data_IF_360887427093
#
_entry.id   IF_360887427093
#
_cell.length_a   1.000
_cell.length_b   1.000
_cell.length_c   1.000
_cell.angle_alpha   90.00
_cell.angle_beta   90.00
_cell.angle_gamma   90.00
#
_symmetry.space_group_name_H-M   'P 1'
#
loop_
_entity.id
_entity.type
_entity.pdbx_description
1 polymer ?
#
# COMPACT_ATOMS: atom_id res chain seq x y z
N UNK A 1 -48.43 -42.54 -0.18
CA UNK A 1 -47.13 -41.87 0.18
C UNK A 1 -46.71 -40.91 -0.91
N UNK A 2 -46.95 -40.16 -0.95
CA UNK A 2 -46.71 -38.45 -2.23
C UNK A 2 -45.93 -37.24 -1.52
N UNK A 3 -44.53 -37.62 -2.34
CA UNK A 3 -43.88 -36.47 -2.10
C UNK A 3 -43.78 -35.18 -2.87
N UNK A 4 -43.89 -34.17 -2.46
CA UNK A 4 -44.42 -32.48 -3.18
C UNK A 4 -43.01 -32.38 -3.38
N UNK A 5 -42.50 -32.01 -4.47
CA UNK A 5 -41.39 -31.46 -4.46
C UNK A 5 -41.83 -29.59 -4.88
N UNK A 6 -41.43 -28.58 -4.30
CA UNK A 6 -41.65 -27.33 -4.39
C UNK A 6 -40.43 -27.20 -5.33
N UNK A 7 -40.70 -26.84 -6.25
CA UNK A 7 -39.91 -26.00 -7.49
C UNK A 7 -39.91 -24.35 -7.09
N UNK A 8 -38.43 -23.69 -6.50
CA UNK A 8 -38.80 -22.50 -6.45
C UNK A 8 -38.12 -21.83 -7.64
N UNK A 9 -38.91 -21.08 -8.82
CA UNK A 9 -38.87 -20.17 -9.51
C UNK A 9 -37.58 -19.18 -9.22
N UNK A 10 -36.84 -18.64 -9.93
CA UNK A 10 -35.98 -17.45 -9.50
C UNK A 10 -36.19 -16.55 -10.51
N UNK A 11 -37.16 -15.80 -10.25
CA UNK A 11 -37.24 -14.91 -11.15
C UNK A 11 -36.04 -13.47 -11.00
N UNK A 12 -35.06 -13.30 -11.91
CA UNK A 12 -34.30 -12.38 -12.22
C UNK A 12 -35.19 -10.75 -12.82
N UNK A 13 -35.06 -9.97 -11.75
CA UNK A 13 -35.68 -8.34 -12.93
C UNK A 13 -34.79 -7.61 -12.50
N UNK A 14 -34.68 -6.88 -13.49
CA UNK A 14 -33.60 -5.56 -13.80
C UNK A 14 -33.39 -4.58 -12.92
N UNK A 15 -32.55 -3.18 -12.90
CA UNK A 15 -32.64 -2.23 -12.96
C UNK A 15 -31.78 -1.77 -12.17
N UNK A 16 -30.48 -1.08 -11.82
CA UNK A 16 -30.42 0.24 -13.05
C UNK A 16 -30.33 1.71 -12.27
N UNK A 17 -29.42 1.57 -11.29
CA UNK A 17 -29.28 2.89 -10.93
C UNK A 17 -27.57 3.52 -11.09
N UNK A 18 -27.41 4.40 -12.38
CA UNK A 18 -26.38 4.88 -12.12
C UNK A 18 -26.44 6.42 -11.32
N UNK A 19 -25.44 6.16 -9.96
CA UNK A 19 -25.39 7.06 -9.32
C UNK A 19 -24.46 8.21 -10.25
N UNK A 20 -24.96 9.26 -10.62
CA UNK A 20 -24.16 10.76 -11.12
C UNK A 20 -23.42 11.34 -9.65
N UNK A 21 -22.60 10.98 -9.35
CA UNK A 21 -22.04 11.99 -8.39
C UNK A 21 -21.78 13.20 -9.34
N UNK A 22 -22.36 14.15 -8.30
CA UNK A 22 -21.86 15.52 -8.94
C UNK A 22 -21.12 16.58 -8.06
N UNK A 23 -20.37 16.29 -8.24
CA UNK A 23 -19.25 17.09 -7.71
C UNK A 23 -19.52 18.50 -7.83
N UNK A 24 -20.03 19.19 -6.45
CA UNK A 24 -20.07 20.73 -6.61
C UNK A 24 -18.87 21.18 -5.64
N UNK A 25 -18.14 22.01 -6.70
CA UNK A 25 -17.36 22.72 -6.27
C UNK A 25 -17.78 23.70 -5.21
N UNK A 26 -17.16 23.44 -3.65
CA UNK A 26 -17.66 24.62 -3.15
C UNK A 26 -16.23 25.73 -3.04
N UNK A 27 -16.26 26.74 -3.40
CA UNK A 27 -15.37 27.82 -3.22
C UNK A 27 -15.02 28.17 -2.25
N UNK A 28 -14.11 27.95 -1.24
CA UNK A 28 -13.65 28.22 -0.50
C UNK A 28 -12.41 29.01 -0.32
N UNK A 29 -12.45 30.42 -0.26
CA UNK A 29 -11.85 31.66 0.12
C UNK A 29 -10.56 31.26 0.78
N UNK A 30 -9.78 31.41 0.34
CA UNK A 30 -8.28 31.39 1.09
C UNK A 30 -7.98 32.94 1.65
N UNK A 31 -7.71 32.59 2.72
CA UNK A 31 -6.77 33.68 3.28
C UNK A 31 -5.29 33.64 3.13
N UNK A 32 -4.69 34.11 2.58
CA UNK A 32 -3.69 34.42 2.06
C UNK A 32 -2.66 35.08 3.17
N UNK A 33 -1.76 34.27 4.47
CA UNK A 33 -0.83 34.82 5.60
C UNK A 33 0.21 35.13 4.56
N UNK A 34 0.67 36.24 3.71
CA UNK A 34 2.43 36.51 3.74
C UNK A 34 2.87 36.18 4.41
N UNK A 35 3.91 35.69 4.16
CA UNK A 35 5.33 35.55 4.97
C UNK A 35 6.04 35.56 4.05
N UNK A 36 6.98 37.42 3.74
CA UNK A 36 8.30 37.44 3.92
C UNK A 36 9.13 37.05 3.14
N UNK A 37 9.60 36.98 2.06
CA UNK A 37 10.81 36.84 1.16
C UNK A 37 12.26 37.55 1.83
N UNK A 38 12.94 36.05 2.04
CA UNK A 38 14.34 36.95 2.06
C UNK A 38 15.24 36.41 0.66
N UNK A 39 15.68 37.31 -0.28
CA UNK A 39 16.37 36.74 -1.00
C UNK A 39 18.03 36.53 -0.62
N UNK A 40 18.42 35.40 -1.13
CA UNK A 40 20.21 35.25 -1.26
C UNK A 40 20.82 35.01 -2.56
N UNK A 41 21.30 35.50 -2.74
CA UNK A 41 22.07 36.37 -3.73
C UNK A 41 22.93 34.69 -4.55
N UNK A 42 22.86 35.10 -6.17
CA UNK A 42 23.86 34.33 -7.40
C UNK A 42 25.05 34.00 -7.07
N UNK A 43 25.96 32.95 -7.00
CA UNK A 43 26.98 33.37 -7.76
C UNK A 43 27.42 32.64 -8.92
N UNK A 44 27.35 33.02 -10.06
CA UNK A 44 28.72 33.44 -10.88
C UNK A 44 28.79 31.79 -11.71
N UNK A 45 28.87 33.13 -12.99
CA UNK A 45 28.99 32.01 -14.03
C UNK A 45 30.79 32.11 -14.35
N UNK A 46 31.49 30.79 -14.53
CA UNK A 46 32.49 30.29 -15.27
C UNK A 46 32.41 29.72 -16.35
N UNK A 47 32.97 30.53 -16.95
CA UNK A 47 33.52 29.80 -18.66
C UNK A 47 34.73 29.34 -18.59
N UNK A 48 34.58 28.29 -18.88
CA UNK A 48 36.31 27.73 -19.54
C UNK A 48 35.37 26.76 -20.67
N UNK A 49 35.86 26.96 -22.15
CA UNK A 49 36.94 27.29 -22.97
C UNK A 49 37.71 25.58 -23.05
N UNK A 50 37.51 25.82 -24.61
CA UNK A 50 38.29 25.09 -25.31
C UNK A 50 38.47 23.35 -25.68
N UNK A 51 38.56 23.03 -27.10
CA UNK A 51 39.38 22.94 -28.25
C UNK A 51 39.94 21.58 -27.43
N UNK A 52 39.73 20.23 -27.86
CA UNK A 52 40.71 19.18 -28.60
C UNK A 52 40.01 18.45 -29.26
N UNK A 53 40.44 18.41 -30.93
CA UNK A 53 41.50 18.07 -31.32
C UNK A 53 41.23 16.35 -31.37
N UNK A 54 40.87 16.06 -31.96
CA UNK A 54 41.43 15.47 -33.79
C UNK A 54 42.70 15.03 -33.80
N UNK A 55 43.04 13.11 -33.07
CA UNK A 55 43.70 12.50 -33.05
C UNK A 55 43.75 11.19 -32.95
N UNK A 56 43.53 10.90 -34.13
CA UNK A 56 42.71 9.42 -33.70
C UNK A 56 42.57 8.81 -35.56
N UNK A 57 43.28 9.67 -36.48
CA UNK A 57 43.54 8.96 -37.79
C UNK A 57 44.83 9.15 -38.07
N UNK A 58 45.81 9.09 -37.35
CA UNK A 58 47.19 9.49 -37.78
C UNK A 58 48.21 7.88 -37.65
N UNK A 59 47.59 6.98 -36.99
CA UNK A 59 48.66 5.70 -36.09
C UNK A 59 47.77 4.16 -36.58
N UNK A 60 47.88 4.46 -38.08
CA UNK A 60 46.78 2.74 -38.15
C UNK A 60 47.88 3.04 -39.75
N UNK A 61 48.37 3.64 -40.49
CA UNK A 61 49.09 3.26 -41.50
C UNK A 61 50.90 3.02 -41.68
N UNK A 62 50.92 2.80 -41.12
CA UNK A 62 52.69 2.50 -41.18
C UNK A 62 53.40 0.90 -40.95
N UNK A 63 51.92 -0.24 -41.75
CA UNK A 63 52.94 -1.09 -41.46
C UNK A 63 52.47 -2.37 -42.55
N UNK A 64 52.62 -1.58 -43.51
CA UNK A 64 52.44 -3.01 -44.85
C UNK A 64 53.20 -1.99 -45.83
N UNK A 65 54.31 -3.01 -46.27
CA UNK A 65 55.42 -2.86 -47.45
C UNK A 65 54.85 -3.66 -48.37
N UNK A 66 54.02 -3.66 -48.88
CA UNK A 66 53.56 -4.37 -50.29
C UNK A 66 53.35 -3.82 -51.61
N UNK A 67 54.94 -4.46 -51.87
CA UNK A 67 55.32 -4.17 -53.34
C UNK A 67 54.71 -3.91 -54.83
N UNK A 68 54.80 -3.30 -55.28
CA UNK A 68 53.64 -3.37 -56.31
C UNK A 68 54.22 -4.58 -57.78
N UNK A 69 55.06 -5.50 -57.18
CA UNK A 69 55.35 -6.13 -58.36
C UNK A 69 54.68 -7.79 -58.03
N UNK A 70 53.95 -7.85 -56.50
CA UNK A 70 53.31 -8.81 -56.30
C UNK A 70 51.69 -9.04 -56.71
N UNK A 71 50.93 -7.73 -57.19
CA UNK A 71 49.55 -7.74 -57.70
C UNK A 71 49.38 -7.98 -58.50
N UNK A 72 49.98 -8.62 -59.85
CA UNK A 72 50.04 -8.53 -61.02
C UNK A 72 50.06 -10.17 -61.50
N UNK A 73 50.17 -11.19 -60.54
CA UNK A 73 49.98 -12.63 -60.66
C UNK A 73 49.13 -13.45 -60.44
N UNK A 74 47.82 -12.41 -59.61
CA UNK A 74 47.40 -13.52 -59.07
C UNK A 74 45.90 -13.49 -59.37
N UNK A 75 46.06 -12.42 -60.35
CA UNK A 75 44.36 -12.14 -60.88
C UNK A 75 44.04 -12.68 -61.88
N UNK A 76 44.18 -14.26 -62.52
CA UNK A 76 43.94 -15.00 -63.53
C UNK A 76 43.14 -16.23 -63.16
N UNK A 77 43.75 -16.47 -62.11
CA UNK A 77 42.98 -17.73 -61.39
C UNK A 77 41.61 -17.88 -60.80
N UNK A 78 41.08 -16.76 -60.28
CA UNK A 78 40.65 -16.66 -59.12
C UNK A 78 38.80 -16.42 -60.31
N UNK A 79 38.91 -16.41 -61.42
CA UNK A 79 37.72 -15.45 -62.76
C UNK A 79 37.07 -16.32 -62.60
N UNK A 80 36.92 -18.13 -62.43
CA UNK A 80 35.95 -18.84 -62.44
C UNK A 80 34.89 -19.71 -61.41
N UNK A 81 35.54 -19.19 -60.31
CA UNK A 81 35.43 -20.14 -59.14
C UNK A 81 34.32 -19.12 -58.30
N UNK A 82 33.69 -17.77 -58.99
CA UNK A 82 32.79 -16.87 -58.49
C UNK A 82 31.40 -17.18 -58.94
N UNK A 83 31.39 -18.00 -59.07
CA UNK A 83 29.99 -18.97 -58.74
C UNK A 83 29.41 -19.26 -57.90
N UNK A 84 28.11 -18.05 -57.44
CA UNK A 84 28.08 -18.29 -56.62
C UNK A 84 28.41 -18.30 -54.60
N UNK A 85 29.00 -17.23 -54.43
CA UNK A 85 29.47 -16.16 -53.23
C UNK A 85 28.20 -16.06 -52.98
N UNK A 86 26.96 -16.94 -52.61
CA UNK A 86 25.82 -16.74 -51.60
C UNK A 86 26.18 -15.08 -50.61
N UNK A 87 25.61 -14.04 -51.23
CA UNK A 87 25.56 -12.62 -50.07
C UNK A 87 26.05 -12.87 -49.11
N UNK A 88 26.88 -12.67 -48.52
CA UNK A 88 26.95 -12.26 -47.26
C UNK A 88 26.01 -11.50 -46.73
N UNK A 89 24.97 -10.54 -47.03
CA UNK A 89 23.69 -10.48 -46.45
C UNK A 89 22.62 -12.27 -46.35
N UNK A 90 22.92 -12.60 -47.22
CA UNK A 90 22.24 -14.24 -47.17
C UNK A 90 22.38 -15.02 -46.30
N UNK A 91 23.94 -14.94 -46.05
CA UNK A 91 24.50 -15.88 -45.09
C UNK A 91 24.47 -15.71 -43.33
N UNK A 92 24.14 -14.05 -43.49
CA UNK A 92 23.88 -13.53 -42.18
C UNK A 92 22.67 -13.46 -41.58
N UNK A 93 21.49 -13.44 -42.38
CA UNK A 93 20.18 -13.47 -42.63
C UNK A 93 19.48 -15.17 -42.42
N UNK A 94 20.27 -16.04 -43.07
CA UNK A 94 20.18 -17.34 -42.76
C UNK A 94 21.04 -17.61 -41.73
N UNK A 95 22.10 -17.25 -41.02
CA UNK A 95 22.56 -17.32 -39.75
C UNK A 95 21.20 -17.19 -38.70
N UNK A 96 21.02 -16.04 -38.61
CA UNK A 96 19.88 -14.62 -37.73
C UNK A 96 18.68 -15.82 -38.04
N UNK A 97 18.36 -16.31 -39.00
CA UNK A 97 16.98 -17.14 -39.00
C UNK A 97 17.01 -18.84 -38.51
N UNK A 98 18.26 -19.33 -38.57
CA UNK A 98 18.76 -20.46 -37.80
C UNK A 98 19.05 -20.37 -36.52
N UNK A 99 19.82 -19.09 -36.09
CA UNK A 99 19.69 -19.10 -34.61
C UNK A 99 18.06 -18.15 -34.34
N UNK A 100 17.15 -19.18 -34.68
CA UNK A 100 15.89 -19.19 -33.60
C UNK A 100 16.27 -18.46 -32.22
N UNK A 101 16.53 -17.33 -32.12
CA UNK A 101 16.87 -16.94 -31.11
C UNK A 101 16.26 -17.34 -29.34
N UNK A 102 17.03 -18.32 -29.11
CA UNK A 102 16.24 -18.72 -27.92
C UNK A 102 16.28 -17.49 -26.91
N UNK A 103 14.82 -16.92 -26.53
CA UNK A 103 14.95 -15.74 -25.44
C UNK A 103 15.68 -16.41 -24.40
N UNK A 104 16.65 -15.79 -23.55
CA UNK A 104 17.12 -16.13 -22.39
C UNK A 104 17.01 -15.36 -21.28
N UNK A 105 16.35 -15.87 -20.09
CA UNK A 105 16.21 -14.79 -18.97
C UNK A 105 17.70 -13.66 -18.93
N UNK A 106 18.46 -14.08 -18.85
CA UNK A 106 19.62 -13.10 -19.14
C UNK A 106 19.22 -11.54 -19.70
N UNK A 107 18.49 -12.17 -20.87
CA UNK A 107 18.82 -11.12 -22.33
C UNK A 107 17.54 -9.78 -21.29
N UNK A 108 16.79 -10.28 -20.50
CA UNK A 108 15.62 -9.19 -20.17
C UNK A 108 15.93 -8.69 -18.70
N UNK A 109 16.85 -9.14 -18.09
CA UNK A 109 17.64 -8.98 -16.98
C UNK A 109 18.64 -8.05 -17.07
N UNK A 110 18.91 -7.86 -18.39
CA UNK A 110 20.13 -7.00 -18.90
C UNK A 110 19.54 -5.19 -18.54
N UNK A 111 18.49 -5.32 -19.13
CA UNK A 111 17.20 -3.89 -18.85
C UNK A 111 16.90 -3.49 -17.51
N UNK A 112 17.04 -4.86 -16.60
CA UNK A 112 17.31 -4.06 -15.19
C UNK A 112 17.93 -3.06 -14.39
N UNK A 113 17.15 -2.25 -13.96
CA UNK A 113 18.37 -0.82 -13.86
C UNK A 113 18.97 -1.26 -12.77
N UNK A 114 20.61 -1.07 -12.46
CA UNK A 114 20.93 -1.78 -11.06
C UNK A 114 20.78 -0.68 -9.64
N UNK A 115 20.51 0.31 -9.83
CA UNK A 115 19.34 0.99 -8.60
C UNK A 115 18.26 1.74 -9.17
N UNK A 116 16.98 1.08 -8.06
CA UNK A 116 16.07 1.38 -8.50
C UNK A 116 14.95 2.63 -7.48
N UNK A 117 14.89 3.74 -8.23
CA UNK A 117 14.45 4.88 -7.50
C UNK A 117 13.20 4.54 -6.54
N UNK A 118 13.76 5.82 -5.60
CA UNK A 118 12.35 5.74 -4.53
C UNK A 118 11.17 5.96 -4.59
N UNK A 119 9.95 4.97 -4.52
CA UNK A 119 8.91 5.29 -4.57
C UNK A 119 8.20 7.06 -4.45
N UNK A 120 8.98 7.37 -3.11
CA UNK A 120 8.54 8.73 -2.93
C UNK A 120 8.86 10.13 -4.02
N UNK A 121 10.09 9.44 -4.65
CA UNK A 121 10.96 10.70 -5.21
C UNK A 121 9.89 10.70 -6.91
N UNK A 122 9.72 12.29 -7.40
CA UNK A 122 9.12 12.41 -8.55
C UNK A 122 10.34 11.83 -9.68
N UNK A 123 11.49 11.10 -10.04
CA UNK A 123 11.68 10.66 -10.69
C UNK A 123 11.66 9.02 -10.73
N UNK A 124 10.79 9.04 -10.02
CA UNK A 124 10.62 7.34 -9.74
C UNK A 124 9.55 7.30 -11.27
N UNK A 125 8.65 8.04 -11.74
CA UNK A 125 8.02 7.78 -12.64
C UNK A 125 8.61 8.07 -14.26
N UNK A 126 9.47 8.58 -14.28
CA UNK A 126 10.37 8.80 -15.31
C UNK A 126 10.99 7.70 -16.12
N UNK A 127 12.15 7.27 -14.35
CA UNK A 127 12.44 6.02 -14.49
C UNK A 127 11.79 4.74 -15.12
N UNK A 128 10.67 4.91 -14.39
CA UNK A 128 10.01 3.84 -14.60
C UNK A 128 9.20 3.30 -15.99
N UNK A 129 8.81 4.38 -16.51
CA UNK A 129 8.65 4.53 -18.22
C UNK A 129 9.42 4.37 -19.01
N UNK A 130 10.59 5.15 -18.75
CA UNK A 130 11.66 4.74 -19.22
C UNK A 130 12.22 3.08 -19.34
N UNK A 131 12.18 2.72 -18.55
CA UNK A 131 12.46 1.13 -18.19
C UNK A 131 11.38 0.46 -19.20
N UNK A 132 10.23 0.47 -19.33
CA UNK A 132 8.78 -0.31 -19.76
C UNK A 132 9.18 0.41 -21.73
N UNK A 133 9.71 1.75 -21.80
CA UNK A 133 9.86 2.50 -23.03
C UNK A 133 11.33 1.34 -23.56
N UNK A 134 12.33 1.60 -22.60
CA UNK A 134 13.18 0.31 -23.31
C UNK A 134 12.69 -0.79 -23.86
N UNK A 135 11.97 -1.57 -22.72
CA UNK A 135 11.89 -3.17 -22.86
C UNK A 135 10.42 -3.10 -23.73
N UNK A 136 10.02 -2.31 -24.18
CA UNK A 136 9.64 -2.22 -25.44
C UNK A 136 9.62 -1.86 -26.74
N UNK A 137 10.64 -1.01 -26.57
CA UNK A 137 11.70 -1.02 -27.82
C UNK A 137 12.00 -2.15 -28.32
N UNK A 138 12.99 -2.90 -27.47
CA UNK A 138 13.85 -4.09 -27.06
C UNK A 138 13.17 -5.34 -28.07
N UNK A 139 12.02 -5.63 -27.56
CA UNK A 139 11.27 -6.92 -27.31
C UNK A 139 10.10 -6.74 -28.11
N UNK A 140 9.86 -7.60 -28.85
CA UNK A 140 8.49 -7.82 -29.72
C UNK A 140 7.55 -8.78 -28.23
N UNK A 141 5.98 -7.90 -28.92
CA UNK A 141 5.06 -8.62 -28.19
C UNK A 141 5.20 -10.31 -27.87
N UNK A 142 5.29 -10.64 -28.58
CA UNK A 142 5.34 -12.64 -28.05
C UNK A 142 6.40 -12.78 -27.49
N UNK A 143 7.47 -12.21 -27.81
CA UNK A 143 8.71 -12.21 -26.50
C UNK A 143 8.43 -11.73 -25.51
N UNK A 144 8.21 -10.79 -25.30
CA UNK A 144 7.39 -10.49 -23.52
C UNK A 144 6.49 -11.59 -23.09
N UNK A 145 5.58 -12.03 -23.96
CA UNK A 145 4.90 -13.06 -23.74
C UNK A 145 5.90 -14.25 -22.95
N UNK A 146 6.46 -14.65 -23.83
CA UNK A 146 7.55 -16.18 -23.63
C UNK A 146 8.18 -15.58 -22.56
N UNK A 147 8.71 -14.47 -21.91
CA UNK A 147 9.20 -14.35 -21.03
C UNK A 147 8.50 -14.60 -19.36
N UNK A 148 7.24 -13.60 -19.52
CA UNK A 148 6.37 -14.55 -18.89
C UNK A 148 5.76 -15.83 -18.53
N UNK A 149 6.34 -16.37 -19.38
CA UNK A 149 5.57 -17.61 -19.36
C UNK A 149 7.41 -18.77 -18.44
N UNK A 150 8.56 -17.99 -18.95
CA UNK A 150 9.82 -18.35 -17.96
C UNK A 150 9.92 -18.12 -16.89
N UNK A 151 8.96 -16.66 -16.63
CA UNK A 151 9.27 -16.43 -15.56
C UNK A 151 7.91 -17.62 -14.21
N UNK A 152 7.36 -18.19 -14.93
CA UNK A 152 5.78 -18.76 -14.32
C UNK A 152 5.00 -17.95 -13.99
N UNK A 153 4.89 -16.64 -14.60
CA UNK A 153 3.93 -15.68 -14.32
C UNK A 153 2.34 -15.91 -15.10
N UNK A 154 1.48 -16.14 -14.36
CA UNK A 154 0.18 -15.70 -15.60
C UNK A 154 0.03 -14.98 -16.39
N UNK A 155 0.03 -15.10 -17.94
CA UNK A 155 -0.24 -14.45 -19.22
C UNK A 155 -1.46 -14.06 -19.00
N UNK A 156 -1.65 -12.46 -18.89
CA UNK A 156 -2.76 -11.85 -19.58
C UNK A 156 -3.11 -12.29 -20.99
N UNK A 157 -4.32 -11.83 -20.91
CA UNK A 157 -5.57 -12.76 -22.17
C UNK A 157 -4.48 -12.47 -22.75
N UNK A 158 -4.70 -13.58 -24.38
CA UNK A 158 -4.25 -13.13 -25.65
C UNK A 158 -4.31 -11.65 -26.16
N UNK A 159 -5.24 -10.91 -25.93
CA UNK A 159 -5.75 -9.82 -26.75
C UNK A 159 -4.36 -8.37 -25.99
N UNK A 160 -4.01 -9.03 -24.66
CA UNK A 160 -3.08 -7.57 -24.22
C UNK A 160 -2.23 -6.91 -25.05
N UNK A 161 -2.23 -5.67 -24.38
CA UNK A 161 -1.03 -4.85 -24.83
C UNK A 161 0.32 -4.96 -24.66
N UNK A 162 1.22 -4.93 -25.57
CA UNK A 162 2.18 -4.70 -25.06
C UNK A 162 3.05 -4.04 -24.34
N UNK A 163 2.65 -3.14 -23.49
CA UNK A 163 3.04 -2.01 -22.76
C UNK A 163 2.02 -3.28 -21.44
N UNK A 164 1.27 -3.79 -21.10
CA UNK A 164 0.77 -4.77 -20.53
C UNK A 164 1.58 -5.71 -19.87
N UNK A 165 2.21 -6.23 -20.93
CA UNK A 165 3.16 -7.57 -20.40
C UNK A 165 4.25 -7.05 -20.11
N UNK A 166 5.05 -5.48 -20.27
CA UNK A 166 5.81 -4.79 -19.66
C UNK A 166 5.96 -4.50 -18.36
N UNK A 167 4.82 -4.28 -18.05
CA UNK A 167 4.24 -3.77 -16.92
C UNK A 167 4.38 -4.60 -15.72
N UNK A 168 3.77 -5.68 -16.43
CA UNK A 168 3.67 -7.58 -15.69
C UNK A 168 4.76 -7.78 -14.96
N UNK A 169 5.87 -7.79 -15.96
CA UNK A 169 7.25 -8.15 -15.88
C UNK A 169 8.13 -7.14 -14.99
N UNK A 170 8.03 -5.96 -15.16
CA UNK A 170 8.30 -4.91 -13.90
C UNK A 170 7.70 -5.02 -12.62
N UNK A 171 6.24 -4.61 -12.50
CA UNK A 171 5.61 -4.84 -11.13
C UNK A 171 6.17 -5.91 -10.55
N UNK A 172 5.61 -7.66 -11.80
CA UNK A 172 5.11 -8.99 -10.57
C UNK A 172 6.89 -9.65 -10.67
N UNK A 173 7.96 -9.49 -11.68
CA UNK A 173 8.68 -10.11 -11.19
C UNK A 173 10.36 -9.65 -10.73
N UNK A 174 10.22 -8.01 -11.33
CA UNK A 174 11.26 -6.98 -10.22
C UNK A 174 10.81 -6.80 -9.26
N UNK A 175 9.60 -6.79 -9.22
CA UNK A 175 8.73 -5.93 -7.74
C UNK A 175 8.71 -4.57 -7.51
N UNK A 176 8.95 -3.96 -8.78
CA UNK A 176 8.58 -2.99 -8.38
C UNK A 176 6.87 -2.17 -8.39
N UNK A 177 7.17 -1.13 -7.44
CA UNK A 177 5.67 -0.80 -7.16
C UNK A 177 4.91 -0.32 -8.08
N UNK A 178 3.71 -0.61 -8.81
CA UNK A 178 2.82 -0.02 -9.47
C UNK A 178 2.53 1.82 -9.53
N UNK A 179 2.77 2.29 -10.85
CA UNK A 179 2.69 3.41 -10.72
C UNK A 179 1.03 4.02 -9.88
N UNK A 180 0.00 3.38 -10.18
CA UNK A 180 -0.98 4.02 -9.26
C UNK A 180 -1.42 3.61 -8.05
N UNK A 181 -0.33 2.46 -7.65
CA UNK A 181 -0.31 2.47 -6.35
C UNK A 181 0.45 3.93 -5.47
N UNK A 182 2.00 4.13 -6.38
CA UNK A 182 2.85 5.04 -5.94
C UNK A 182 2.05 6.67 -5.88
N UNK A 183 1.44 6.84 -6.88
CA UNK A 183 0.25 8.12 -7.10
C UNK A 183 -0.76 8.25 -5.76
N UNK A 184 -1.53 6.90 -5.87
CA UNK A 184 -2.56 6.69 -4.52
C UNK A 184 -1.53 7.05 -3.48
N UNK A 185 -0.68 6.20 -2.44
CA UNK A 185 0.23 6.69 -1.82
C UNK A 185 0.80 7.86 -1.33
N UNK A 186 1.20 8.65 -2.66
CA UNK A 186 1.43 9.63 -2.71
C UNK A 186 0.24 10.71 -1.97
N UNK A 187 -0.76 10.44 -2.50
CA UNK A 187 -1.73 11.08 -2.41
C UNK A 187 -2.54 10.81 -1.04
N UNK A 188 -2.48 9.98 -0.33
CA UNK A 188 -2.45 9.42 1.13
C UNK A 188 -1.59 9.67 2.14
N UNK A 189 -0.34 10.47 1.25
CA UNK A 189 0.46 10.97 2.23
C UNK A 189 0.54 12.44 2.18
N UNK A 190 -0.04 12.87 1.47
CA UNK A 190 -0.45 14.53 1.27
C UNK A 190 -1.79 15.13 1.68
N UNK A 191 -2.70 14.28 1.09
CA UNK A 191 -3.83 14.87 1.57
C UNK A 191 -4.56 14.64 2.94
N UNK A 192 -4.83 15.57 3.22
CA UNK A 192 -5.36 15.79 5.33
C UNK A 192 -6.88 15.19 4.65
N UNK A 193 -7.79 14.53 5.94
CA UNK A 193 -9.08 14.36 5.42
C UNK A 193 -9.49 13.80 7.48
N UNK A 194 -10.60 14.15 6.90
CA UNK A 194 -11.43 13.86 8.49
C UNK A 194 -12.59 12.42 8.14
N UNK A 195 -12.17 11.62 9.06
CA UNK A 195 -13.42 10.39 9.10
C UNK A 195 -13.69 10.37 10.19
N UNK A 196 -15.31 9.86 10.31
CA UNK A 196 -15.87 9.41 11.43
C UNK A 196 -16.13 7.94 11.83
N UNK A 197 -15.85 7.23 12.89
CA UNK A 197 -15.90 6.10 13.03
C UNK A 197 -16.83 6.06 14.38
N UNK A 198 -18.11 5.16 14.18
CA UNK A 198 -19.08 4.96 15.48
C UNK A 198 -18.76 3.78 15.95
N UNK A 199 -18.62 4.16 17.27
CA UNK A 199 -17.70 3.10 18.31
C UNK A 199 -18.94 3.00 19.47
N UNK A 200 -19.04 1.79 19.99
CA UNK A 200 -19.90 1.56 21.17
C UNK A 200 -19.65 1.93 22.21
N UNK A 201 -20.23 1.93 23.33
CA UNK A 201 -19.59 2.72 24.45
C UNK A 201 -18.39 2.09 25.50
N UNK A 202 -18.46 0.59 25.14
CA UNK A 202 -17.59 -0.39 25.57
C UNK A 202 -16.57 0.07 24.91
N UNK A 203 -16.30 0.25 23.48
CA UNK A 203 -15.26 0.41 22.42
C UNK A 203 -14.56 1.62 22.93
N UNK A 204 -15.61 2.54 22.96
CA UNK A 204 -15.11 3.87 23.20
C UNK A 204 -14.57 4.32 24.94
N UNK A 205 -14.61 3.17 25.92
CA UNK A 205 -14.41 3.57 26.83
C UNK A 205 -12.95 2.79 27.07
N UNK A 206 -12.78 1.68 26.51
CA UNK A 206 -11.82 0.41 26.41
C UNK A 206 -10.48 1.68 25.15
N UNK A 207 -10.95 2.26 24.42
CA UNK A 207 -10.38 2.98 23.24
C UNK A 207 -9.92 4.05 24.08
N UNK A 208 -10.04 4.96 24.95
CA UNK A 208 -9.83 5.62 25.46
C UNK A 208 -8.64 5.59 26.86
N UNK A 209 -8.59 4.31 27.39
CA UNK A 209 -7.87 3.90 28.05
C UNK A 209 -7.95 5.07 29.60
N UNK A 210 -7.34 4.26 30.50
CA UNK A 210 -7.01 4.93 31.63
C UNK A 210 -6.89 6.26 31.43
N UNK A 211 -7.45 7.82 32.09
CA UNK A 211 -7.22 8.81 31.84
C UNK A 211 -6.63 9.10 30.51
N UNK A 212 -7.35 8.64 29.80
CA UNK A 212 -7.54 9.10 28.07
C UNK A 212 -6.05 9.12 27.56
N UNK A 213 -5.39 8.20 28.26
CA UNK A 213 -4.04 8.14 27.55
C UNK A 213 -3.44 7.43 26.62
N UNK A 214 -4.26 6.27 26.13
CA UNK A 214 -3.93 5.77 25.48
C UNK A 214 -5.10 6.61 23.54
N UNK A 215 -5.95 7.42 23.99
CA UNK A 215 -6.27 8.24 23.03
C UNK A 215 -4.51 9.33 22.69
N UNK A 216 -4.34 10.03 23.79
CA UNK A 216 -2.98 10.64 23.51
C UNK A 216 -1.97 10.08 22.38
N UNK A 217 -1.20 9.23 22.80
CA UNK A 217 -1.11 8.05 22.18
C UNK A 217 -0.92 7.55 20.89
N UNK A 218 -2.62 6.83 20.90
CA UNK A 218 -2.76 7.44 19.74
C UNK A 218 -2.26 8.44 18.17
N UNK A 219 -2.77 9.93 18.93
CA UNK A 219 -2.85 10.79 17.96
C UNK A 219 -1.12 11.01 18.10
N UNK A 220 -0.90 10.66 18.86
CA UNK A 220 1.33 11.22 19.16
C UNK A 220 1.43 10.30 18.04
N UNK A 221 1.35 8.88 18.17
CA UNK A 221 1.71 7.59 16.93
C UNK A 221 1.78 8.00 15.60
N UNK A 222 0.31 8.15 15.25
CA UNK A 222 -0.29 8.02 13.62
C UNK A 222 -0.05 9.43 13.35
N UNK A 223 0.19 10.91 13.97
CA UNK A 223 0.30 12.00 13.60
C UNK A 223 -1.85 12.31 13.27
N UNK A 224 -2.00 12.13 13.76
CA UNK A 224 -4.06 12.61 14.05
C UNK A 224 -4.50 13.34 14.81
N UNK A 225 -5.16 14.11 14.75
CA UNK A 225 -6.29 14.98 15.90
C UNK A 225 -7.62 13.55 15.98
N UNK A 226 -7.84 13.35 17.30
CA UNK A 226 -8.90 12.82 17.68
C UNK A 226 -9.46 13.51 18.71
N UNK A 227 -10.71 13.29 18.25
CA UNK A 227 -12.14 13.91 18.89
C UNK A 227 -13.24 12.93 19.39
N UNK A 228 -13.69 12.90 20.48
CA UNK A 228 -14.83 12.23 20.81
C UNK A 228 -16.33 13.24 20.76
N UNK A 229 -17.46 13.13 19.68
CA UNK A 229 -18.41 13.54 19.74
C UNK A 229 -19.73 13.03 20.68
N UNK A 230 -20.28 12.87 21.40
CA UNK A 230 -21.60 12.19 22.09
C UNK A 230 -22.89 12.50 21.49
N UNK A 231 -23.67 11.74 20.88
CA UNK A 231 -24.88 11.70 20.27
C UNK A 231 -24.52 11.98 18.70
N UNK A 232 -24.02 10.80 17.88
CA UNK A 232 -24.27 9.33 18.29
C UNK A 232 -22.99 8.84 18.50
N UNK A 233 -22.26 8.30 19.79
CA UNK A 233 -21.13 8.01 20.47
C UNK A 233 -20.22 7.52 19.10
N UNK A 234 -18.65 8.62 19.17
CA UNK A 234 -18.37 8.55 17.53
C UNK A 234 -16.56 9.14 18.01
N UNK A 235 -15.92 8.45 17.38
CA UNK A 235 -14.64 9.45 17.22
C UNK A 235 -14.16 9.59 15.75
N UNK A 236 -14.11 11.12 15.70
CA UNK A 236 -14.02 11.90 14.63
C UNK A 236 -11.95 11.54 14.62
N UNK A 237 -11.70 11.60 13.50
CA UNK A 237 -9.96 11.23 13.39
C UNK A 237 -10.04 12.54 12.20
N UNK A 238 -9.02 13.24 12.40
CA UNK A 238 -9.01 14.06 11.35
C UNK A 238 -6.97 14.14 10.82
N UNK A 239 -6.41 13.77 10.15
CA UNK A 239 -5.13 13.61 9.76
C UNK A 239 -4.51 13.25 7.80
N UNK A 240 -3.84 12.79 7.86
CA UNK A 240 -3.51 11.97 6.26
C UNK A 240 -4.50 10.79 6.20
N UNK A 241 -4.57 10.64 5.17
CA UNK A 241 -5.44 9.37 4.74
C UNK A 241 -4.93 8.18 4.97
N UNK A 242 -3.41 8.10 4.92
CA UNK A 242 -2.27 7.24 5.33
C UNK A 242 -2.72 6.68 6.71
N UNK A 243 -2.16 7.53 7.30
CA UNK A 243 -2.65 7.21 8.80
C UNK A 243 -3.97 6.90 9.19
N UNK A 244 -5.22 7.46 8.45
CA UNK A 244 -6.50 7.59 8.57
C UNK A 244 -7.14 5.87 8.34
N UNK A 245 -6.46 5.39 7.52
CA UNK A 245 -6.19 3.52 7.19
C UNK A 245 -5.73 2.98 8.39
N UNK A 246 -4.31 3.22 8.77
CA UNK A 246 -3.74 3.01 10.05
C UNK A 246 -4.77 2.80 11.33
N UNK A 247 -5.19 3.89 11.70
CA UNK A 247 -6.02 4.33 12.94
C UNK A 247 -7.39 3.08 12.72
N UNK A 248 -7.76 3.15 11.12
CA UNK A 248 -9.07 1.89 10.88
C UNK A 248 -8.66 0.43 11.20
N UNK A 249 -7.50 0.23 10.57
CA UNK A 249 -7.42 -0.98 10.86
C UNK A 249 -7.15 -1.51 12.29
N UNK A 250 -6.18 -0.53 13.26
CA UNK A 250 -6.05 -0.47 14.56
C UNK A 250 -7.60 -0.54 15.31
N UNK A 251 -8.34 -0.20 14.59
CA UNK A 251 -9.80 0.19 15.25
C UNK A 251 -10.58 -1.55 14.94
N UNK A 252 -10.24 -2.02 13.84
CA UNK A 252 -10.62 -3.53 13.55
C UNK A 252 -10.34 -4.32 14.56
N UNK A 253 -8.85 -4.00 15.11
CA UNK A 253 -8.02 -5.01 16.19
C UNK A 253 -8.79 -5.06 16.69
N UNK A 254 -8.82 -4.03 17.25
CA UNK A 254 -9.63 -3.36 18.95
C UNK A 254 -10.87 -4.36 18.77
N UNK A 255 -11.60 -3.77 17.70
CA UNK A 255 -13.18 -4.39 18.35
C UNK A 255 -12.82 -5.95 18.33
N UNK A 256 -12.28 -6.23 17.93
CA UNK A 256 -11.89 -7.98 18.00
C UNK A 256 -11.29 -8.38 19.10
N UNK A 257 -10.77 -7.65 19.57
CA UNK A 257 -9.42 -7.71 21.06
C UNK A 257 -10.89 -7.84 22.63
N UNK A 258 -11.64 -7.31 22.04
CA UNK A 258 -12.60 -6.78 23.11
C UNK A 258 -13.57 -8.00 23.68
N UNK A 259 -13.77 -8.71 24.22
CA UNK A 259 -14.32 -9.64 25.05
C UNK A 259 -15.43 -8.82 26.29
N UNK A 260 -16.46 -9.91 26.31
CA UNK A 260 -17.56 -9.53 27.31
C UNK A 260 -17.95 -10.84 28.27
N UNK A 261 -17.35 -10.46 29.63
CA UNK A 261 -18.16 -11.10 30.44
C UNK A 261 -19.25 -10.40 31.46
N UNK A 262 -20.43 -11.89 31.45
CA UNK A 262 -21.60 -11.49 32.01
C UNK A 262 -21.16 -11.68 33.77
N UNK A 263 -21.31 -10.81 34.33
CA UNK A 263 -21.10 -11.72 36.03
C UNK A 263 -22.04 -10.93 36.75
N UNK A 264 -22.79 -12.51 37.17
CA UNK A 264 -24.40 -12.14 38.58
C UNK A 264 -23.96 -11.55 39.61
N UNK A 265 -24.04 -10.78 40.26
CA UNK A 265 -23.90 -9.64 41.67
C UNK A 265 -24.64 -11.12 42.61
N UNK A 266 -23.84 -11.06 43.48
CA UNK A 266 -23.84 -12.06 44.90
C UNK A 266 -25.23 -11.90 45.68
N UNK A 267 -25.36 -10.34 45.52
CA UNK A 267 -26.44 -9.81 46.23
C UNK A 267 -27.26 -9.11 45.39
N UNK A 268 -28.78 -8.88 45.31
CA UNK A 268 -29.78 -8.13 44.59
C UNK A 268 -29.37 -7.24 45.08
N UNK A 269 -28.40 -6.45 45.41
CA UNK A 269 -28.36 -4.98 45.96
C UNK A 269 -28.32 -4.38 43.88
N UNK A 270 -28.61 -3.01 44.05
CA UNK A 270 -28.31 -2.60 42.55
C UNK A 270 -27.27 -1.62 43.01
N UNK A 271 -26.34 -1.76 41.84
CA UNK A 271 -25.49 -1.02 41.72
C UNK A 271 -25.51 0.11 40.96
N UNK A 272 -25.09 1.29 41.67
CA UNK A 272 -25.44 2.98 41.17
C UNK A 272 -24.79 3.16 39.78
N UNK A 273 -25.14 3.60 39.14
CA UNK A 273 -24.28 3.70 37.94
C UNK A 273 -22.99 4.98 38.02
N UNK A 274 -22.88 5.45 39.06
CA UNK A 274 -21.43 6.18 39.43
C UNK A 274 -20.58 5.23 39.83
N UNK A 275 -20.49 4.04 40.95
CA UNK A 275 -20.06 3.32 41.10
C UNK A 275 -19.58 2.89 39.94
N UNK A 276 -20.32 1.78 39.09
CA UNK A 276 -20.20 0.83 37.89
C UNK A 276 -18.92 2.03 37.39
N UNK A 277 -19.39 3.15 36.89
CA UNK A 277 -18.23 4.52 36.35
C UNK A 277 -17.09 4.20 37.08
N UNK A 278 -16.50 4.66 38.26
CA UNK A 278 -15.50 4.35 39.21
C UNK A 278 -15.08 2.80 39.28
N UNK A 279 -15.82 1.67 39.55
CA UNK A 279 -14.75 0.52 39.31
C UNK A 279 -14.46 0.22 38.22
N UNK A 280 -15.06 0.84 36.74
CA UNK A 280 -14.47 0.91 35.41
C UNK A 280 -13.14 2.02 35.33
N UNK A 281 -12.91 2.92 35.70
CA UNK A 281 -12.31 3.66 35.73
C UNK A 281 -10.62 3.04 36.55
N UNK A 282 -11.16 2.54 37.49
CA UNK A 282 -9.94 1.49 38.50
C UNK A 282 -9.55 0.51 37.88
N UNK A 283 -10.61 -0.15 37.27
CA UNK A 283 -10.00 -1.68 36.63
C UNK A 283 -9.46 -1.34 35.33
N UNK A 284 -9.68 -0.60 34.33
CA UNK A 284 -9.80 -1.13 33.34
C UNK A 284 -10.48 -1.52 32.63
N UNK A 285 -11.79 -1.53 33.08
CA UNK A 285 -12.59 -2.59 31.75
C UNK A 285 -13.87 -1.39 32.15
N UNK A 286 -14.87 -1.71 30.88
CA UNK A 286 -16.03 -1.10 30.38
C UNK A 286 -17.10 -1.84 31.53
N UNK A 287 -17.55 -1.76 32.70
CA UNK A 287 -18.76 -2.11 33.41
C UNK A 287 -20.20 -1.66 33.38
N UNK A 288 -21.32 -2.22 32.64
CA UNK A 288 -21.90 -1.78 32.14
C UNK A 288 -23.21 -2.58 33.01
N UNK A 289 -24.30 -2.23 33.81
CA UNK A 289 -25.35 -2.66 34.48
C UNK A 289 -26.63 -2.93 33.75
N UNK A 290 -26.69 -3.97 33.19
CA UNK A 290 -27.82 -4.50 32.46
C UNK A 290 -28.93 -5.18 33.24
N UNK A 291 -29.29 -5.64 34.28
CA UNK A 291 -30.26 -5.76 35.32
C UNK A 291 -30.10 -5.33 36.73
N UNK A 292 -30.92 -5.49 37.38
CA UNK A 292 -30.49 -5.39 39.56
C UNK A 292 -29.71 -6.55 39.93
N UNK A 293 -29.22 -7.13 39.10
CA UNK A 293 -28.73 -8.82 39.48
C UNK A 293 -27.40 -9.19 38.42
N UNK A 294 -27.63 -8.20 37.15
CA UNK A 294 -25.94 -8.68 36.64
C UNK A 294 -25.82 -7.41 35.85
N UNK A 295 -24.19 -7.79 35.58
CA UNK A 295 -23.20 -6.69 34.90
C UNK A 295 -23.09 -7.46 33.74
N UNK A 296 -22.18 -6.23 32.76
CA UNK A 296 -21.58 -6.93 31.90
C UNK A 296 -20.75 -6.31 32.15
N UNK A 297 -19.28 -7.05 32.23
CA UNK A 297 -17.79 -6.65 32.36
C UNK A 297 -17.10 -7.06 30.73
N UNK A 298 -16.68 -5.61 30.11
CA UNK A 298 -16.39 -5.36 28.88
C UNK A 298 -14.75 -5.03 28.67
N UNK A 299 -13.87 -6.11 28.65
CA UNK A 299 -12.25 -5.86 28.73
C UNK A 299 -11.03 -6.40 27.31
N UNK A 300 -10.38 -6.04 26.87
CA UNK A 300 -9.41 -6.50 26.22
C UNK A 300 -8.74 -7.76 26.56
N UNK A 301 -8.93 -8.82 25.95
CA UNK A 301 -8.46 -10.42 25.68
C UNK A 301 -6.86 -10.03 25.90
N UNK A 302 -5.87 -9.33 25.11
CA UNK A 302 -4.78 -9.07 25.75
C UNK A 302 -5.04 -8.32 27.65
N UNK A 303 -5.56 -7.80 28.30
CA UNK A 303 -5.64 -8.11 29.56
C UNK A 303 -6.20 -8.54 30.35
N UNK A 304 -6.20 -9.99 30.45
CA UNK A 304 -7.43 -10.68 31.27
C UNK A 304 -7.26 -10.10 32.54
N UNK A 305 -5.96 -9.72 33.50
CA UNK A 305 -6.13 -8.84 34.91
C UNK A 305 -7.15 -8.08 34.80
N UNK A 306 -7.52 -7.24 34.12
CA UNK A 306 -8.77 -6.11 34.25
C UNK A 306 -9.77 -6.99 34.53
N UNK A 307 -10.30 -8.20 33.84
CA UNK A 307 -11.59 -8.71 34.50
C UNK A 307 -11.83 -8.98 35.79
N UNK A 308 -10.76 -9.67 36.46
CA UNK A 308 -10.32 -10.04 37.78
C UNK A 308 -10.43 -9.00 38.64
N UNK A 309 -10.06 -7.81 38.64
CA UNK A 309 -9.83 -6.69 39.33
C UNK A 309 -11.40 -6.00 38.87
N UNK A 310 -11.59 -6.40 37.92
CA UNK A 310 -13.61 -5.61 37.99
C UNK A 310 -14.39 -6.59 38.63
N UNK A 311 -13.85 -7.81 38.82
CA UNK A 311 -14.83 -8.63 39.68
C UNK A 311 -14.46 -8.79 41.08
N UNK A 312 -13.12 -8.38 41.57
CA UNK A 312 -13.15 -8.32 42.64
C UNK A 312 -13.53 -6.73 43.73
N UNK A 313 -13.43 -5.72 42.80
CA UNK A 313 -13.76 -4.51 42.79
C UNK A 313 -15.72 -4.54 43.27
N UNK A 314 -16.44 -4.99 42.35
CA UNK A 314 -17.38 -5.29 42.20
C UNK A 314 -17.85 -6.09 43.68
N UNK A 315 -17.37 -7.18 43.75
CA UNK A 315 -17.54 -8.01 45.07
C UNK A 315 -17.48 -7.45 46.22
N UNK A 316 -16.11 -6.04 46.38
CA UNK A 316 -16.11 -5.40 47.39
C UNK A 316 -16.61 -4.45 47.80
N UNK A 317 -17.24 -3.66 46.75
CA UNK A 317 -18.11 -2.62 47.08
C UNK A 317 -19.68 -3.01 47.62
N UNK A 318 -20.18 -4.75 46.51
CA UNK A 318 -21.19 -5.31 47.24
C UNK A 318 -21.38 -5.60 48.56
N UNK A 319 -19.92 -6.38 49.00
CA UNK A 319 -20.29 -6.22 51.05
C UNK A 319 -19.89 -5.21 51.77
N UNK A 320 -19.20 -4.28 51.27
CA UNK A 320 -19.31 -2.50 52.30
C UNK A 320 -20.45 -2.74 52.39
N UNK A 321 -21.58 -2.15 51.51
CA UNK A 321 -23.01 -1.88 51.40
C UNK A 321 -23.60 -2.57 52.43
N UNK A 322 -23.49 -3.73 52.62
CA UNK A 322 -24.21 -4.88 53.62
C UNK A 322 -23.97 -4.28 55.36
N UNK A 323 -22.60 -4.46 55.03
CA UNK A 323 -22.31 -3.80 57.00
C UNK A 323 -23.12 -2.65 57.79
N UNK A 324 -22.99 -1.99 56.37
CA UNK A 324 -23.67 -0.38 57.02
C UNK A 324 -25.10 -0.56 57.40
N UNK A 325 -26.22 -1.23 57.14
CA UNK A 325 -27.48 -1.51 57.23
C UNK A 325 -27.53 -2.57 58.44
N UNK A 326 -26.78 -3.21 59.24
CA UNK A 326 -27.05 -4.50 60.14
C UNK A 326 -26.63 -3.11 61.43
N UNK A 327 -25.85 -2.07 61.06
CA UNK A 327 -25.54 -1.61 62.61
C UNK A 327 -26.88 -0.46 63.03
N UNK A 328 -27.59 -0.04 62.13
CA UNK A 328 -28.67 0.34 62.22
C UNK A 328 -29.88 -0.12 62.86
N UNK A 329 -29.99 -1.60 62.85
CA UNK A 329 -31.48 -2.33 63.59
C UNK A 329 -30.84 -2.84 64.49
N UNK A 330 -30.40 -1.91 65.56
CA UNK A 330 -29.96 -2.62 66.98
C UNK A 330 -30.04 -1.56 68.00
N UNK A 331 -31.05 -0.03 68.04
CA UNK A 331 -31.28 0.47 69.11
C UNK A 331 -33.06 0.87 69.08
#
# INVERSE_FOLDING_TARGET
MSTNAIRCRQTSILKGCSERWHYRRGLHSSYSVSSRSQSRPSPEQQELSSTTQSSLAKELLEVTELTAAETRKKDRQHLFERSQTKNPIENYLGHLQTTKHELKLEDIERYKPPKVANPKSPDYETIYNEVISSLMRSFSQPQLRQFLQLYGLPSPHHRGNKRTFAVKILEEKWGWPSLAKVSQDRIDWSEVSERQFYLDPAQSFLLMGKDGTNLLNLSRQYNVSLSFTANPMSLRVTGLKGSLKQIDAYLQTLKKDIDLDIFPLPFSKTLGPDIAQSISRLAGAYVKILDDVKLSISFLKSQPQTLSIAKQLVTQVSTQVCSVMQSSNWC
#
